data_IF_404331528127
#
_entry.id   IF_404331528127
#
_cell.length_a   1.000
_cell.length_b   1.000
_cell.length_c   1.000
_cell.angle_alpha   90.00
_cell.angle_beta   90.00
_cell.angle_gamma   90.00
#
_symmetry.space_group_name_H-M   'P 1'
#
loop_
_entity.id
_entity.type
_entity.pdbx_description
1 polymer ?
#
# COMPACT_ATOMS: atom_id res chain seq x y z
N UNK A 1 -8.91 30.51 14.04
CA UNK A 1 -8.18 29.47 14.14
C UNK A 1 -9.33 28.47 12.95
N UNK A 2 -9.25 28.57 11.51
CA UNK A 2 -9.82 27.20 10.84
C UNK A 2 -9.32 25.97 10.94
N UNK A 3 -9.54 25.14 11.85
CA UNK A 3 -9.06 23.62 11.35
C UNK A 3 -9.30 23.20 10.27
N UNK A 4 -7.62 23.27 9.75
CA UNK A 4 -7.40 22.57 7.99
C UNK A 4 -8.40 21.33 8.66
N UNK A 5 -9.48 20.91 8.63
CA UNK A 5 -10.17 19.35 8.19
C UNK A 5 -8.29 18.76 7.19
N UNK A 6 -7.47 18.16 7.63
CA UNK A 6 -6.91 17.40 6.42
C UNK A 6 -7.62 16.13 5.89
N UNK A 7 -7.99 16.83 4.97
CA UNK A 7 -8.78 15.43 3.46
C UNK A 7 -8.21 14.36 3.86
N UNK A 8 -8.85 13.18 4.60
CA UNK A 8 -8.27 12.20 4.61
C UNK A 8 -8.40 11.14 3.76
N UNK A 9 -7.60 10.93 2.56
CA UNK A 9 -7.39 10.07 1.54
C UNK A 9 -8.03 8.81 1.53
N UNK A 10 -9.12 8.47 0.90
CA UNK A 10 -9.92 7.61 1.02
C UNK A 10 -9.06 6.65 -0.35
N UNK A 11 -8.58 5.38 0.00
CA UNK A 11 -8.13 4.17 -0.87
C UNK A 11 -8.69 3.30 -0.98
N UNK A 12 -9.68 2.82 -2.09
CA UNK A 12 -10.05 1.27 -2.34
C UNK A 12 -9.29 0.08 -2.68
N UNK A 13 -8.92 -0.47 -2.48
CA UNK A 13 -7.85 -1.91 -2.79
C UNK A 13 -9.19 -3.16 -3.01
N UNK A 14 -9.08 -3.58 -4.38
CA UNK A 14 -10.25 -4.62 -5.06
C UNK A 14 -9.56 -5.66 -4.43
N UNK A 15 -10.24 -6.91 -5.17
CA UNK A 15 -9.93 -8.35 -5.06
C UNK A 15 -8.76 -8.35 -5.89
N UNK A 16 -8.52 -7.69 -6.95
CA UNK A 16 -7.16 -7.96 -8.06
C UNK A 16 -6.32 -6.94 -7.28
N UNK A 17 -6.25 -5.53 -6.58
CA UNK A 17 -5.44 -5.51 -5.52
C UNK A 17 -4.48 -6.29 -4.75
N UNK A 18 -5.39 -7.14 -4.20
CA UNK A 18 -5.14 -7.92 -2.94
C UNK A 18 -4.67 -9.20 -3.10
N UNK A 19 -4.71 -9.65 -4.62
CA UNK A 19 -4.62 -10.80 -5.38
C UNK A 19 -2.85 -10.47 -5.70
N UNK A 20 -2.77 -9.38 -6.18
CA UNK A 20 -1.03 -8.71 -6.86
C UNK A 20 -0.42 -8.46 -5.06
N UNK A 21 -0.91 -7.93 -4.59
CA UNK A 21 0.00 -7.67 -2.97
C UNK A 21 0.21 -9.50 -2.84
N UNK A 22 -0.47 -10.25 -2.57
CA UNK A 22 0.04 -11.82 -2.40
C UNK A 22 0.31 -12.63 -3.36
N UNK A 23 0.19 -12.06 -4.99
CA UNK A 23 1.52 -12.45 -5.59
C UNK A 23 2.70 -11.81 -5.03
N UNK A 24 3.20 -11.10 -5.31
CA UNK A 24 4.62 -10.07 -4.32
C UNK A 24 4.61 -10.69 -2.89
N UNK A 25 4.42 -10.79 -2.20
CA UNK A 25 4.33 -11.31 -0.66
C UNK A 25 5.17 -12.95 -1.12
N UNK A 26 4.23 -14.09 -1.80
CA UNK A 26 4.93 -14.86 -2.03
C UNK A 26 6.15 -14.75 -3.36
N UNK A 27 6.21 -13.91 -3.43
CA UNK A 27 8.01 -13.18 -4.16
C UNK A 27 8.87 -12.89 -3.33
N UNK A 28 8.88 -12.79 -1.95
CA UNK A 28 9.74 -12.15 -0.80
C UNK A 28 9.23 -10.66 -0.84
N UNK A 29 8.76 -10.55 -1.90
CA UNK A 29 8.09 -8.53 -1.34
C UNK A 29 7.39 -8.37 -0.75
N UNK A 30 7.51 -8.64 0.81
CA UNK A 30 7.05 -8.15 2.08
C UNK A 30 6.09 -6.27 1.72
N UNK A 31 7.19 -5.33 1.77
CA UNK A 31 7.26 -4.33 1.93
C UNK A 31 7.63 -3.56 0.48
N UNK A 32 7.01 -2.03 0.65
CA UNK A 32 6.59 -1.60 -0.69
C UNK A 32 7.28 0.09 -0.05
N UNK A 33 7.90 0.50 -1.01
CA UNK A 33 8.47 1.85 -0.92
C UNK A 33 8.09 2.14 -1.94
N UNK A 34 8.20 3.96 -1.78
CA UNK A 34 9.06 4.92 -3.44
C UNK A 34 10.38 5.14 -3.66
N UNK A 35 11.01 4.88 -4.67
CA UNK A 35 12.01 5.45 -5.01
C UNK A 35 12.19 6.96 -5.11
N UNK A 36 13.31 7.77 -5.52
CA UNK A 36 13.47 8.92 -5.67
C UNK A 36 13.13 9.16 -6.84
N UNK A 37 12.55 8.11 -7.89
CA UNK A 37 11.72 8.92 -8.79
C UNK A 37 10.74 8.63 -8.91
N UNK A 38 10.28 8.65 -8.09
CA UNK A 38 7.99 8.06 -7.40
C UNK A 38 8.17 6.67 -7.85
N UNK A 39 8.73 6.05 -8.30
CA UNK A 39 8.38 4.25 -8.94
C UNK A 39 8.09 3.59 -7.26
N UNK A 40 7.87 2.66 -7.73
CA UNK A 40 7.26 1.87 -6.53
C UNK A 40 8.51 0.78 -6.33
N UNK A 41 9.29 -0.08 -5.43
CA UNK A 41 10.41 -0.83 -5.13
C UNK A 41 9.45 -1.83 -4.08
N UNK A 42 9.13 -3.04 -4.13
CA UNK A 42 9.34 -4.56 -3.94
C UNK A 42 10.09 -4.65 -2.87
N UNK A 43 10.69 -4.27 -1.55
CA UNK A 43 11.78 -5.41 -0.86
C UNK A 43 11.33 -6.17 0.31
N UNK A 44 12.43 -6.85 0.75
CA UNK A 44 12.28 -8.04 1.70
C UNK A 44 12.08 -6.95 3.16
N UNK A 45 11.16 -8.07 4.05
CA UNK A 45 11.89 -7.66 5.37
C UNK A 45 12.65 -7.47 6.07
N UNK A 46 13.56 -8.67 5.69
CA UNK A 46 14.51 -9.31 6.75
C UNK A 46 16.05 -8.14 6.53
N UNK A 47 16.01 -7.45 4.93
CA UNK A 47 17.25 -6.72 5.07
C UNK A 47 17.21 -5.91 3.65
N UNK A 48 15.81 -5.39 3.88
CA UNK A 48 15.32 -4.07 2.94
C UNK A 48 15.79 -4.21 1.27
N UNK A 49 16.61 -5.75 0.56
CA UNK A 49 16.82 -5.84 -0.45
C UNK A 49 15.80 -5.74 -1.41
N UNK A 50 15.77 -4.71 -2.90
CA UNK A 50 15.30 -4.84 -3.46
C UNK A 50 14.59 -5.90 -4.31
N UNK A 51 13.41 -6.92 -3.97
CA UNK A 51 13.11 -7.82 -5.51
C UNK A 51 12.71 -7.65 -6.43
N UNK A 52 12.40 -6.40 -6.57
CA UNK A 52 11.25 -5.72 -7.80
C UNK A 52 11.06 -4.41 -7.56
N UNK A 53 10.74 -3.62 -8.82
CA UNK A 53 10.71 -2.62 -9.31
C UNK A 53 9.48 -2.34 -10.33
N UNK A 54 8.38 -1.44 -9.83
CA UNK A 54 7.40 -0.95 -11.02
C UNK A 54 7.23 0.08 -11.23
N UNK A 55 6.66 0.61 -12.28
CA UNK A 55 6.34 1.86 -12.66
C UNK A 55 5.37 2.66 -11.78
N UNK A 56 5.31 3.34 -11.07
CA UNK A 56 5.06 4.52 -9.98
C UNK A 56 3.41 4.95 -10.04
N UNK A 57 3.52 5.00 -11.95
CA UNK A 57 2.43 5.55 -12.99
C UNK A 57 1.70 4.78 -13.49
N UNK A 58 1.73 3.57 -13.19
CA UNK A 58 0.86 2.55 -13.73
C UNK A 58 -0.32 1.92 -12.87
N UNK A 59 -1.21 2.28 -13.53
CA UNK A 59 -2.90 2.28 -12.51
C UNK A 59 -2.78 1.72 -11.16
N UNK A 60 -2.12 0.09 -11.49
CA UNK A 60 -1.71 -0.66 -10.68
C UNK A 60 -1.05 -0.46 -9.52
N UNK A 61 -0.03 0.51 -9.58
CA UNK A 61 0.94 0.41 -8.43
C UNK A 61 0.77 1.96 -7.94
N UNK A 62 -0.08 3.02 -8.74
CA UNK A 62 -0.70 4.40 -8.62
C UNK A 62 -1.16 4.28 -6.92
N UNK A 63 -1.97 3.40 -6.70
CA UNK A 63 -2.78 3.26 -5.53
C UNK A 63 -1.57 3.26 -4.33
N UNK A 64 -0.98 2.24 -4.57
CA UNK A 64 0.43 1.80 -3.15
C UNK A 64 1.13 3.37 -3.03
N UNK A 65 1.31 3.72 -4.03
CA UNK A 65 2.20 5.25 -4.10
C UNK A 65 1.46 5.56 -3.06
N UNK A 66 0.08 6.44 -3.83
CA UNK A 66 -0.76 7.25 -3.17
C UNK A 66 -0.80 6.97 -1.47
N UNK A 67 -1.07 5.53 -1.24
CA UNK A 67 -1.14 5.22 0.30
C UNK A 67 0.35 5.53 1.24
N UNK A 68 1.65 5.27 0.32
CA UNK A 68 3.13 6.13 0.84
C UNK A 68 2.78 7.47 0.94
N UNK A 69 2.48 8.30 0.17
CA UNK A 69 2.66 9.53 -0.22
C UNK A 69 1.62 9.92 1.01
N UNK A 70 0.83 9.54 1.40
CA UNK A 70 0.04 10.10 2.32
C UNK A 70 0.06 9.59 3.54
N UNK A 71 0.73 8.70 3.74
CA UNK A 71 1.85 8.40 5.43
C UNK A 71 0.44 8.39 6.05
N UNK A 72 0.02 8.96 7.33
CA UNK A 72 -0.89 9.23 8.16
C UNK A 72 -2.13 9.44 7.83
N UNK A 73 -2.66 10.25 7.05
CA UNK A 73 -3.42 11.24 6.61
C UNK A 73 -4.30 10.48 5.07
N UNK A 74 -4.37 9.16 5.28
CA UNK A 74 -5.15 7.52 4.40
C UNK A 74 -5.70 6.73 5.55
N UNK A 75 -7.14 6.49 4.65
CA UNK A 75 -8.22 5.33 4.98
C UNK A 75 -7.77 4.76 3.66
N UNK A 76 -7.45 2.96 4.47
CA UNK A 76 -7.32 2.15 3.59
C UNK A 76 -8.67 1.28 3.66
N UNK A 77 -9.25 1.13 2.25
CA UNK A 77 -10.74 0.61 2.60
C UNK A 77 -10.38 -0.82 1.25
N UNK A 78 -10.42 -2.05 2.12
CA UNK A 78 -10.35 -3.65 1.34
C UNK A 78 -11.66 -3.97 1.11
N UNK A 79 -11.67 -4.66 -0.26
CA UNK A 79 -12.95 -5.09 -0.36
C UNK A 79 -13.18 -7.14 -0.15
N UNK A 80 -13.99 -6.68 0.91
CA UNK A 80 -13.96 -8.28 1.66
C UNK A 80 -15.44 -9.02 0.90
N UNK A 81 -15.97 -10.28 1.53
CA UNK A 81 -17.52 -10.72 1.53
C UNK A 81 -18.10 -9.57 2.20
N UNK A 82 -18.87 -9.03 1.12
CA UNK A 82 -20.04 -8.10 2.18
C UNK A 82 -19.79 -6.35 1.14
N UNK A 83 -18.09 -6.24 1.07
CA UNK A 83 -18.24 -4.65 0.85
C UNK A 83 -16.59 -4.10 1.15
N UNK A 84 -16.55 -2.92 1.24
CA UNK A 84 -15.46 -2.62 1.51
C UNK A 84 -15.05 -2.01 3.13
N UNK A 85 -14.57 -2.76 3.49
CA UNK A 85 -13.91 -2.42 5.08
C UNK A 85 -12.68 -1.97 5.03
N UNK A 86 -12.85 -0.67 6.26
CA UNK A 86 -11.61 0.13 6.65
C UNK A 86 -10.81 -0.71 7.62
N UNK A 87 -9.41 -0.88 6.90
CA UNK A 87 -7.93 -1.45 7.95
C UNK A 87 -7.39 0.30 8.24
N UNK A 88 -6.74 -0.62 9.32
CA UNK A 88 -5.68 0.49 10.01
C UNK A 88 -3.94 -0.14 9.37
N UNK A 89 -3.91 0.44 8.89
CA UNK A 89 -2.33 -0.15 7.77
C UNK A 89 -2.47 1.39 7.82
N UNK A 90 -0.75 1.99 8.02
CA UNK A 90 -0.11 3.56 7.28
C UNK A 90 1.22 3.22 6.70
N UNK A 91 1.91 3.57 6.08
CA UNK A 91 3.35 3.74 5.81
C UNK A 91 3.85 3.95 7.07
N UNK A 92 4.96 3.44 7.38
CA UNK A 92 5.96 3.63 8.52
C UNK A 92 7.61 3.73 8.13
N UNK A 93 7.90 4.88 8.11
CA UNK A 93 9.46 5.41 7.26
C UNK A 93 9.44 5.16 6.16
N UNK A 94 8.04 5.49 5.36
CA UNK A 94 8.25 5.67 4.38
C UNK A 94 7.56 4.32 3.62
N UNK A 95 7.64 2.76 3.87
CA UNK A 95 7.11 1.82 3.79
C UNK A 95 5.70 1.15 4.24
N UNK A 96 5.20 0.53 3.45
CA UNK A 96 4.16 -0.05 3.44
C UNK A 96 4.08 -1.24 3.62
N UNK A 97 3.90 -1.97 4.78
CA UNK A 97 3.47 -3.50 5.13
C UNK A 97 2.47 -4.39 4.23
N UNK A 98 2.78 -5.12 2.97
CA UNK A 98 1.56 -5.73 1.97
C UNK A 98 1.26 -6.74 3.16
N UNK A 99 1.91 -7.52 4.39
CA UNK A 99 1.19 -8.58 4.76
C UNK A 99 -0.19 -7.93 5.84
N UNK A 100 0.22 -7.09 6.04
CA UNK A 100 -0.48 -6.67 7.05
C UNK A 100 -1.96 -5.91 6.81
N UNK A 101 -2.56 -5.75 5.27
CA UNK A 101 -3.08 -5.07 4.05
C UNK A 101 -3.82 -6.63 3.82
N UNK A 102 -3.00 -7.97 3.28
CA UNK A 102 -3.26 -8.85 3.09
C UNK A 102 -4.24 -10.14 4.13
N UNK A 103 -3.25 -10.13 4.89
CA UNK A 103 -4.03 -10.23 6.41
C UNK A 103 -4.92 -10.22 7.32
N UNK A 104 -5.39 -8.76 6.81
CA UNK A 104 -6.05 -8.31 7.40
C UNK A 104 -7.39 -8.08 6.13
N UNK A 105 -7.21 -8.45 4.36
CA UNK A 105 -8.35 -8.78 3.67
C UNK A 105 -8.75 -10.18 3.65
N UNK A 106 -8.50 -10.88 4.74
CA UNK A 106 -8.62 -12.51 4.95
C UNK A 106 -9.87 -12.73 6.03
#
# INVERSE_FOLDING_TARGET
>A
MAEVKETKLFIFLDKEDIKRMEGTIKFDGDLVRLSSDGDIEFVRAENNAAVGRGCGLDERNKKLADIIKAGQNVQIQVYKKGGFVPIDVTASDGMLDLRKIVKKAK
#
